data_IF_395519766265
#
_entry.id   IF_395519766265
#
_cell.length_a   1.000
_cell.length_b   1.000
_cell.length_c   1.000
_cell.angle_alpha   90.00
_cell.angle_beta   90.00
_cell.angle_gamma   90.00
#
_symmetry.space_group_name_H-M   'P 1'
#
loop_
_entity.id
_entity.type
_entity.pdbx_description
1 polymer ?
#
# COMPACT_ATOMS: atom_id res chain seq x y z
N UNK A 1 13.90 -4.29 -7.95
CA UNK A 1 14.88 -3.68 -6.58
C UNK A 1 15.42 -2.55 -6.68
N UNK A 2 15.95 -1.73 -7.48
CA UNK A 2 16.29 -0.76 -7.61
C UNK A 2 15.34 0.53 -7.21
N UNK A 3 13.84 0.30 -7.77
CA UNK A 3 13.06 1.24 -7.36
C UNK A 3 12.40 1.75 -6.22
N UNK A 4 12.76 0.57 -5.32
CA UNK A 4 11.58 0.61 -4.28
C UNK A 4 13.01 0.87 -3.31
N UNK A 5 14.34 0.48 -3.65
CA UNK A 5 15.66 1.21 -2.39
C UNK A 5 15.49 3.23 -2.89
N UNK A 6 15.12 3.56 -4.11
CA UNK A 6 15.08 4.92 -4.16
C UNK A 6 13.98 5.51 -3.85
N UNK A 7 12.86 5.08 -3.67
CA UNK A 7 11.57 5.39 -2.49
C UNK A 7 12.10 5.64 -1.09
N UNK A 8 12.08 4.39 -0.31
CA UNK A 8 12.60 4.51 0.77
C UNK A 8 13.70 5.97 0.99
N UNK A 9 14.73 6.01 0.45
CA UNK A 9 15.67 6.75 0.42
C UNK A 9 14.85 8.12 0.20
N UNK A 10 14.13 8.06 -0.31
CA UNK A 10 13.34 9.64 -0.64
C UNK A 10 12.53 9.61 0.20
N UNK A 11 11.82 8.84 1.00
CA UNK A 11 11.00 8.98 1.85
C UNK A 11 11.42 9.15 3.10
N UNK A 12 13.02 8.45 3.29
CA UNK A 12 13.76 9.28 4.65
C UNK A 12 14.12 10.56 4.24
N UNK A 13 14.28 10.71 3.50
CA UNK A 13 14.36 12.43 3.51
C UNK A 13 14.00 13.04 3.25
N UNK A 14 13.15 12.98 2.75
CA UNK A 14 11.65 13.91 3.61
C UNK A 14 11.39 13.97 4.69
N UNK A 15 11.24 13.16 5.22
CA UNK A 15 11.22 12.71 6.90
C UNK A 15 12.12 13.75 7.78
N UNK A 16 13.50 13.67 7.37
CA UNK A 16 14.66 14.21 7.89
C UNK A 16 14.20 15.79 7.80
N UNK A 17 14.30 16.18 6.48
CA UNK A 17 14.02 17.31 6.30
C UNK A 17 12.88 18.18 7.18
N UNK A 18 11.93 17.68 7.12
CA UNK A 18 10.81 18.01 7.59
C UNK A 18 10.89 17.84 9.25
N UNK A 19 11.20 17.30 9.62
CA UNK A 19 11.69 16.97 10.91
C UNK A 19 12.40 18.23 11.91
N UNK A 20 13.33 18.22 10.95
CA UNK A 20 14.87 19.32 11.19
C UNK A 20 13.95 20.20 10.63
N UNK A 21 12.92 20.89 10.04
CA UNK A 21 12.42 22.31 9.72
C UNK A 21 11.85 22.63 10.75
N UNK A 22 10.80 21.79 11.24
CA UNK A 22 10.13 21.97 12.16
C UNK A 22 10.71 22.28 14.14
N UNK A 23 11.69 22.02 13.85
CA UNK A 23 12.95 21.68 15.14
C UNK A 23 13.38 23.26 15.25
N UNK A 24 14.19 23.49 14.15
CA UNK A 24 14.52 24.95 13.45
C UNK A 24 13.72 26.29 14.14
N UNK A 25 12.43 26.09 13.23
CA UNK A 25 11.48 26.90 13.66
C UNK A 25 11.29 27.20 15.11
N UNK A 26 11.18 25.69 15.48
CA UNK A 26 10.47 25.76 17.13
C UNK A 26 11.76 26.48 18.24
N UNK A 27 12.89 26.13 17.53
CA UNK A 27 13.69 26.68 18.38
C UNK A 27 14.07 28.14 18.16
N UNK A 28 13.87 28.50 16.71
CA UNK A 28 14.37 29.97 16.36
C UNK A 28 12.65 30.89 17.17
N UNK A 29 11.13 30.54 17.60
CA UNK A 29 10.55 30.91 18.46
C UNK A 29 10.69 30.59 19.78
N UNK A 30 11.35 29.80 20.01
CA UNK A 30 11.86 30.11 21.61
C UNK A 30 12.95 30.95 22.21
N UNK A 31 13.75 31.63 20.61
CA UNK A 31 14.86 32.57 21.07
C UNK A 31 13.87 33.63 20.63
N UNK A 32 13.15 33.81 19.90
CA UNK A 32 12.75 35.09 20.02
C UNK A 32 11.75 35.36 21.61
N UNK A 33 11.46 34.33 22.40
CA UNK A 33 10.49 34.67 23.61
C UNK A 33 11.87 35.31 24.74
N UNK A 34 13.01 35.20 24.16
CA UNK A 34 13.96 35.27 25.27
C UNK A 34 14.39 36.73 25.00
N UNK A 35 13.91 37.54 26.45
CA UNK A 35 14.31 39.11 26.35
C UNK A 35 15.49 39.58 26.21
N UNK A 36 16.09 39.54 25.37
CA UNK A 36 17.59 40.49 25.36
C UNK A 36 17.04 41.50 25.50
N UNK A 37 17.78 42.44 26.74
CA UNK A 37 17.90 43.71 27.46
C UNK A 37 19.08 44.61 26.11
N UNK A 38 19.29 44.70 25.12
CA UNK A 38 19.76 44.87 23.92
C UNK A 38 19.02 46.69 23.67
N UNK A 39 20.31 47.48 24.04
CA UNK A 39 19.87 48.67 23.44
C UNK A 39 19.67 49.00 22.34
N UNK A 40 19.02 48.25 21.76
CA UNK A 40 18.22 48.53 19.88
C UNK A 40 17.99 49.80 19.90
N UNK A 41 18.80 49.95 18.47
CA UNK A 41 18.43 51.29 17.80
C UNK A 41 16.80 51.75 17.67
N UNK A 42 15.98 50.80 17.68
CA UNK A 42 14.69 50.81 17.03
C UNK A 42 13.66 50.75 18.28
N UNK A 43 12.74 51.49 18.01
CA UNK A 43 11.37 51.55 19.04
C UNK A 43 10.45 50.38 19.74
N UNK A 44 10.53 50.20 20.96
CA UNK A 44 9.72 49.17 21.02
C UNK A 44 8.75 48.50 20.35
N UNK A 45 8.25 49.20 20.08
CA UNK A 45 6.46 48.96 19.33
C UNK A 45 7.03 48.33 17.96
N UNK A 46 8.14 49.15 17.34
CA UNK A 46 8.05 48.25 16.01
C UNK A 46 9.40 46.91 16.30
N UNK A 47 9.87 46.74 17.34
CA UNK A 47 10.34 45.49 17.56
C UNK A 47 9.44 44.39 18.16
N UNK A 48 8.15 45.13 18.44
CA UNK A 48 7.23 43.97 19.10
C UNK A 48 6.65 43.13 17.73
N UNK A 49 6.09 44.02 17.19
CA UNK A 49 5.71 44.12 15.47
C UNK A 49 6.82 43.05 14.73
N UNK A 50 7.46 43.37 14.89
CA UNK A 50 8.38 42.49 14.17
C UNK A 50 8.61 41.24 14.78
N UNK A 51 8.67 41.13 15.85
CA UNK A 51 8.72 39.78 16.72
C UNK A 51 7.72 38.53 16.55
N UNK A 52 6.11 39.41 16.41
CA UNK A 52 5.14 38.77 16.21
C UNK A 52 5.17 38.60 14.62
N UNK A 53 5.22 39.24 13.65
CA UNK A 53 5.85 38.88 12.33
C UNK A 53 6.43 37.06 12.15
N UNK A 54 7.84 37.63 12.74
CA UNK A 54 8.99 36.46 12.40
C UNK A 54 7.82 34.77 13.39
N UNK A 55 7.75 34.83 14.53
CA UNK A 55 6.78 34.00 15.12
C UNK A 55 6.09 33.43 14.42
N UNK A 56 5.17 34.10 13.75
CA UNK A 56 3.86 33.79 12.41
C UNK A 56 4.52 32.72 11.31
N UNK A 57 5.35 33.57 10.77
CA UNK A 57 6.09 32.92 9.72
C UNK A 57 6.95 31.41 10.27
N UNK A 58 7.54 31.37 11.55
CA UNK A 58 7.77 30.25 11.73
C UNK A 58 6.73 29.18 12.01
N UNK A 59 6.01 30.02 12.99
CA UNK A 59 4.28 28.50 13.01
C UNK A 59 4.08 28.43 11.72
N UNK A 60 3.96 29.10 10.59
CA UNK A 60 3.73 28.69 9.29
C UNK A 60 4.27 27.60 8.79
N UNK A 61 5.29 27.97 9.14
CA UNK A 61 6.50 27.04 8.44
C UNK A 61 6.58 25.74 9.36
N UNK A 62 6.20 25.68 10.65
CA UNK A 62 6.16 23.99 11.67
C UNK A 62 4.90 23.61 10.55
N UNK A 63 3.60 24.22 10.69
CA UNK A 63 1.98 23.62 10.01
C UNK A 63 2.47 22.56 8.92
N UNK A 64 3.09 23.65 7.87
CA UNK A 64 3.55 22.68 6.44
C UNK A 64 4.21 21.88 6.32
N UNK A 65 5.22 21.52 7.13
CA UNK A 65 6.05 21.13 7.54
C UNK A 65 5.55 19.12 8.22
N UNK A 66 4.15 19.78 9.17
CA UNK A 66 3.38 18.71 9.81
C UNK A 66 2.44 18.25 8.57
N UNK A 67 2.38 19.46 7.19
CA UNK A 67 1.39 18.44 6.31
C UNK A 67 1.99 18.03 5.62
N UNK A 68 3.49 18.20 5.41
CA UNK A 68 4.32 17.53 4.56
C UNK A 68 4.28 15.79 4.76
N UNK A 69 4.66 16.02 6.33
CA UNK A 69 4.05 14.22 7.23
C UNK A 69 3.35 13.66 7.13
N UNK A 70 2.12 14.55 7.13
CA UNK A 70 0.59 13.60 6.81
C UNK A 70 0.65 13.14 5.39
N UNK A 71 1.38 13.69 4.40
CA UNK A 71 0.98 13.26 2.90
C UNK A 71 2.42 12.25 2.78
N UNK A 72 3.46 12.18 3.39
CA UNK A 72 4.33 11.43 3.45
C UNK A 72 3.64 10.06 3.88
N UNK A 73 2.79 10.06 4.96
CA UNK A 73 2.26 8.65 5.47
C UNK A 73 1.30 8.05 4.38
N UNK A 74 0.10 9.06 4.01
CA UNK A 74 -0.48 8.41 3.19
C UNK A 74 0.16 8.03 1.42
N UNK A 75 1.52 8.45 1.39
CA UNK A 75 2.00 7.93 0.33
C UNK A 75 2.72 6.50 0.50
N UNK A 76 2.87 6.54 1.91
CA UNK A 76 3.81 5.28 2.27
C UNK A 76 2.45 4.11 2.38
N UNK A 77 1.58 3.94 3.26
CA UNK A 77 0.57 3.48 3.16
C UNK A 77 -0.31 3.14 1.31
N UNK A 78 -0.23 4.21 1.05
CA UNK A 78 -0.17 3.97 -1.33
C UNK A 78 0.63 2.74 -1.46
N UNK A 79 1.89 2.77 -1.46
CA UNK A 79 2.95 1.90 -1.57
C UNK A 79 2.92 0.49 -1.10
N UNK A 80 2.07 0.44 0.36
CA UNK A 80 2.33 -0.64 0.60
C UNK A 80 0.97 -1.24 0.09
N UNK A 81 0.51 -1.13 0.27
CA UNK A 81 -1.29 -1.38 -0.56
C UNK A 81 -1.11 -2.10 -1.64
N UNK A 82 -0.11 -0.97 -3.01
CA UNK A 82 0.00 -1.61 -4.25
C UNK A 82 1.40 -2.33 -4.49
N UNK A 83 2.25 -2.87 -3.66
CA UNK A 83 3.23 -3.47 -3.99
C UNK A 83 2.64 -4.47 -3.69
N UNK A 84 2.15 -5.82 -3.00
CA UNK A 84 1.13 -6.77 -2.73
C UNK A 84 0.27 -7.12 -3.77
N UNK A 85 0.03 -6.03 -4.70
CA UNK A 85 -1.09 -6.48 -6.04
C UNK A 85 -0.12 -7.55 -6.94
N UNK A 86 0.68 -7.40 -7.42
CA UNK A 86 1.88 -8.30 -8.49
C UNK A 86 1.47 -10.01 -7.85
N UNK A 87 1.73 -10.03 -6.13
CA UNK A 87 2.32 -11.10 -5.73
C UNK A 87 0.82 -11.84 -5.80
N UNK A 88 -0.19 -10.86 -5.06
CA UNK A 88 -1.47 -11.48 -5.30
C UNK A 88 -2.29 -11.85 -6.43
N UNK A 89 -1.68 -10.50 -7.33
CA UNK A 89 -2.36 -11.47 -9.18
C UNK A 89 -1.75 -12.68 -9.09
N UNK A 90 -0.80 -12.68 -9.29
CA UNK A 90 0.18 -14.25 -9.55
C UNK A 90 -0.37 -15.59 -8.70
N UNK A 91 -0.81 -15.07 -7.60
CA UNK A 91 -1.11 -16.49 -6.58
C UNK A 91 -2.71 -16.53 -7.31
N UNK A 92 -3.35 -15.91 -7.67
CA UNK A 92 -5.11 -15.67 -8.44
C UNK A 92 -4.60 -16.71 -9.72
N UNK A 93 -4.01 -15.94 -10.45
CA UNK A 93 -3.51 -16.48 -11.51
C UNK A 93 -3.13 -18.06 -11.65
N UNK A 94 -2.52 -18.04 -11.08
CA UNK A 94 -1.85 -19.57 -10.51
C UNK A 94 -2.88 -20.46 -10.00
N UNK A 95 -3.96 -19.65 -8.90
CA UNK A 95 -4.96 -20.86 -8.24
C UNK A 95 -6.18 -20.97 -9.51
N UNK A 96 -6.35 -20.08 -10.31
CA UNK A 96 -7.27 -20.29 -11.44
C UNK A 96 -6.73 -21.49 -12.34
N UNK A 97 -5.59 -20.89 -12.58
CA UNK A 97 -4.72 -22.78 -13.76
C UNK A 97 -4.97 -23.87 -13.19
N UNK A 98 -4.81 -23.93 -11.42
CA UNK A 98 -4.88 -25.30 -11.37
C UNK A 98 -6.40 -25.47 -10.97
N UNK A 99 -6.79 -24.95 -10.49
CA UNK A 99 -8.85 -24.88 -10.93
C UNK A 99 -9.04 -25.59 -12.04
N UNK A 100 -8.64 -24.66 -13.49
CA UNK A 100 -8.99 -24.74 -14.44
C UNK A 100 -8.85 -26.57 -14.74
N UNK A 101 -7.35 -26.68 -14.48
CA UNK A 101 -7.03 -28.36 -14.64
C UNK A 101 -7.53 -29.19 -13.80
N UNK A 102 -7.68 -29.34 -12.93
CA UNK A 102 -8.70 -30.17 -11.89
C UNK A 102 -9.84 -30.42 -12.88
N UNK A 103 -10.70 -29.42 -13.02
CA UNK A 103 -12.04 -29.35 -13.32
C UNK A 103 -11.95 -30.11 -15.15
N UNK A 104 -10.86 -30.07 -15.65
CA UNK A 104 -10.89 -30.81 -17.05
C UNK A 104 -10.37 -32.40 -16.84
N UNK A 105 -9.58 -32.27 -16.08
CA UNK A 105 -9.76 -33.79 -15.30
C UNK A 105 -10.86 -34.80 -14.59
N UNK A 106 -11.28 -33.86 -13.78
CA UNK A 106 -13.16 -34.16 -13.46
C UNK A 106 -13.75 -34.82 -14.31
N UNK A 107 -13.79 -33.55 -15.30
CA UNK A 107 -14.76 -33.61 -16.43
C UNK A 107 -14.39 -34.89 -17.58
N UNK A 108 -13.02 -35.48 -17.53
CA UNK A 108 -12.94 -36.36 -18.37
C UNK A 108 -12.66 -37.69 -17.75
N UNK A 109 -12.64 -37.51 -16.35
CA UNK A 109 -13.17 -38.84 -15.55
C UNK A 109 -14.48 -39.22 -15.66
N UNK A 110 -15.62 -38.20 -15.60
CA UNK A 110 -16.69 -38.28 -15.65
C UNK A 110 -17.32 -38.33 -17.11
N UNK A 111 -16.87 -38.39 -17.89
CA UNK A 111 -16.84 -38.70 -19.28
C UNK A 111 -16.50 -40.04 -19.54
N UNK A 112 -15.28 -40.78 -19.23
CA UNK A 112 -14.77 -42.20 -19.00
C UNK A 112 -15.75 -43.03 -18.31
N UNK A 113 -16.36 -42.32 -17.09
CA UNK A 113 -17.21 -43.20 -16.59
C UNK A 113 -18.21 -43.62 -17.48
N UNK A 114 -19.05 -42.47 -17.87
CA UNK A 114 -20.21 -42.79 -18.15
C UNK A 114 -20.34 -43.82 -19.85
N UNK A 115 -18.77 -43.77 -20.42
CA UNK A 115 -18.87 -44.45 -21.54
C UNK A 115 -18.56 -46.08 -21.06
N UNK A 116 -17.71 -46.17 -20.24
CA UNK A 116 -17.88 -47.58 -19.18
C UNK A 116 -19.13 -48.12 -19.25
N UNK A 117 -19.98 -47.40 -18.07
CA UNK A 117 -21.47 -47.85 -17.89
C UNK A 117 -22.22 -48.18 -18.88
N UNK A 118 -22.24 -47.00 -19.98
CA UNK A 118 -22.61 -47.49 -21.50
C UNK A 118 -22.08 -49.09 -22.07
N UNK A 119 -21.07 -49.21 -21.68
CA UNK A 119 -20.72 -50.56 -22.70
C UNK A 119 -21.07 -51.53 -21.70
N UNK A 120 -21.47 -51.22 -20.65
CA UNK A 120 -21.83 -52.46 -19.62
C UNK A 120 -22.79 -53.10 -19.54
N UNK A 121 -23.81 -51.50 -19.90
CA UNK A 121 -25.14 -51.36 -19.94
C UNK A 121 -26.10 -52.52 -21.01
N UNK A 122 -25.18 -52.19 -22.28
CA UNK A 122 -25.07 -52.54 -23.80
C UNK A 122 -24.93 -54.20 -23.53
N UNK A 123 -24.01 -54.34 -22.98
CA UNK A 123 -23.45 -55.90 -22.78
C UNK A 123 -24.75 -56.66 -22.35
N UNK A 124 -25.08 -56.32 -20.94
CA UNK A 124 -26.06 -56.59 -20.15
C UNK A 124 -27.33 -57.03 -20.44
N UNK A 125 -27.38 -55.93 -21.77
CA UNK A 125 -29.06 -55.79 -22.58
C UNK A 125 -28.69 -56.60 -23.59
N UNK A 126 -27.59 -57.31 -24.43
CA UNK A 126 -27.35 -58.20 -25.08
C UNK A 126 -27.63 -59.80 -24.36
N UNK A 127 -27.10 -59.83 -23.08
CA UNK A 127 -27.23 -60.94 -22.30
C UNK A 127 -28.56 -61.30 -22.05
N UNK A 128 -28.93 -60.09 -21.73
CA UNK A 128 -30.79 -60.47 -21.70
C UNK A 128 -31.63 -61.09 -22.63
N UNK A 129 -31.36 -60.26 -23.72
CA UNK A 129 -31.79 -60.44 -25.01
C UNK A 129 -31.59 -62.15 -25.66
N UNK A 130 -30.04 -62.53 -26.02
CA UNK A 130 -29.73 -63.71 -25.72
C UNK A 130 -29.28 -64.94 -25.35
N UNK A 131 -30.38 -64.61 -23.83
CA UNK A 131 -30.33 -66.23 -23.15
C UNK A 131 -31.70 -66.57 -23.50
N UNK A 132 -31.27 -68.26 -23.62
CA UNK A 132 -32.35 -68.84 -23.81
C UNK A 132 -33.04 -69.15 -22.55
N UNK A 133 -33.29 -68.65 -21.66
CA UNK A 133 -34.17 -68.91 -20.33
C UNK A 133 -35.28 -67.97 -20.32
N UNK A 134 -35.84 -67.12 -21.61
CA UNK A 134 -36.81 -66.28 -21.89
C UNK A 134 -37.92 -67.39 -22.36
#
# INVERSE_FOLDING_TARGET
>A
MSTSMSVTKSYTNRLKSDVKCMLENFEGIVKLCKTEDDQTQISKATRSELIAFEMEVRAANIVRAGESLLKLVSDMKQYLILNDFPSVNEAIAQNSKLFRTKQVECDRKLTSLVDDMSTELYELEEEYYTSNYK
#
